data_IF_961450790779
#
_entry.id   IF_961450790779
#
_cell.length_a   1.000
_cell.length_b   1.000
_cell.length_c   1.000
_cell.angle_alpha   90.00
_cell.angle_beta   90.00
_cell.angle_gamma   90.00
#
_symmetry.space_group_name_H-M   'P 1'
#
loop_
_entity.id
_entity.type
_entity.pdbx_description
1 polymer ?
#
# COMPACT_ATOMS: atom_id res chain seq x y z
N UNK A 1 -13.03 -6.90 -23.31
CA UNK A 1 -12.91 -5.67 -22.69
C UNK A 1 -13.92 -4.92 -21.37
N UNK A 2 -15.23 -4.72 -22.66
CA UNK A 2 -16.00 -3.84 -21.37
C UNK A 2 -16.58 -4.46 -20.00
N UNK A 3 -16.45 -6.07 -20.14
CA UNK A 3 -16.37 -6.67 -18.92
C UNK A 3 -15.25 -6.27 -17.54
N UNK A 4 -14.22 -5.73 -18.23
CA UNK A 4 -13.32 -5.01 -16.74
C UNK A 4 -13.51 -4.05 -16.89
N UNK A 5 -14.10 -3.41 -17.37
CA UNK A 5 -14.76 -1.85 -17.11
C UNK A 5 -15.72 -1.91 -16.23
N UNK A 6 -16.62 -2.55 -16.00
CA UNK A 6 -18.14 -3.01 -15.04
C UNK A 6 -17.95 -3.96 -14.13
N UNK A 7 -16.55 -4.76 -13.98
CA UNK A 7 -16.52 -5.09 -13.11
C UNK A 7 -16.98 -5.86 -11.48
N UNK A 8 -17.39 -6.78 -12.36
CA UNK A 8 -18.35 -7.93 -11.60
C UNK A 8 -18.20 -9.18 -12.23
N UNK A 9 -18.48 -10.53 -11.69
CA UNK A 9 -18.83 -11.84 -12.38
C UNK A 9 -20.36 -11.64 -12.89
N UNK A 10 -21.41 -10.91 -12.38
CA UNK A 10 -22.58 -10.36 -13.64
C UNK A 10 -22.42 -10.25 -14.65
N UNK A 11 -21.24 -9.00 -14.95
CA UNK A 11 -21.24 -8.46 -16.31
C UNK A 11 -20.52 -9.56 -17.19
N UNK A 12 -19.36 -10.28 -16.35
CA UNK A 12 -18.65 -11.04 -17.44
C UNK A 12 -19.78 -12.05 -18.09
N UNK A 13 -20.54 -12.94 -16.75
CA UNK A 13 -21.23 -13.55 -17.28
C UNK A 13 -22.81 -13.39 -18.24
N UNK A 14 -22.78 -12.26 -18.29
CA UNK A 14 -23.82 -11.28 -19.02
C UNK A 14 -23.39 -11.33 -20.45
N UNK A 15 -21.95 -10.88 -20.38
CA UNK A 15 -20.91 -10.96 -21.44
C UNK A 15 -20.33 -12.07 -22.35
N UNK A 16 -20.64 -12.73 -21.76
CA UNK A 16 -20.68 -14.51 -22.41
C UNK A 16 -22.05 -14.78 -22.90
N UNK A 17 -22.83 -14.92 -22.35
CA UNK A 17 -24.40 -15.16 -22.56
C UNK A 17 -24.87 -14.35 -23.92
N UNK A 18 -24.53 -13.10 -23.70
CA UNK A 18 -24.72 -11.85 -24.94
C UNK A 18 -24.20 -12.92 -26.12
N UNK A 19 -22.85 -13.08 -26.34
CA UNK A 19 -21.90 -13.53 -27.12
C UNK A 19 -22.85 -14.98 -28.10
N UNK A 20 -22.93 -16.13 -26.84
CA UNK A 20 -23.70 -16.93 -27.14
C UNK A 20 -25.09 -16.78 -27.91
N UNK A 21 -26.11 -15.91 -27.47
CA UNK A 21 -27.39 -15.37 -27.99
C UNK A 21 -27.19 -14.92 -29.57
N UNK A 22 -26.25 -14.43 -29.08
CA UNK A 22 -25.78 -13.31 -30.54
C UNK A 22 -25.19 -14.37 -31.65
N UNK A 23 -24.52 -15.17 -31.23
CA UNK A 23 -24.03 -16.81 -31.78
C UNK A 23 -25.00 -17.77 -32.49
N UNK A 24 -26.31 -17.93 -31.69
CA UNK A 24 -27.14 -18.78 -31.83
C UNK A 24 -28.44 -18.20 -32.90
N UNK A 25 -29.01 -17.09 -32.91
CA UNK A 25 -30.00 -15.98 -32.94
C UNK A 25 -29.76 -14.99 -34.47
N UNK A 26 -27.94 -14.79 -34.26
CA UNK A 26 -28.08 -13.50 -34.80
C UNK A 26 -27.05 -14.08 -36.39
N UNK A 27 -26.81 -15.38 -35.88
CA UNK A 27 -25.56 -15.71 -37.10
C UNK A 27 -26.51 -16.44 -38.04
N UNK A 28 -27.78 -17.25 -38.26
CA UNK A 28 -28.37 -17.72 -38.90
C UNK A 28 -28.98 -16.95 -39.97
N UNK A 29 -29.20 -15.44 -39.48
CA UNK A 29 -30.13 -13.92 -40.06
C UNK A 29 -29.06 -13.78 -41.45
N UNK A 30 -27.29 -14.05 -40.67
CA UNK A 30 -26.33 -13.37 -41.47
C UNK A 30 -25.95 -14.47 -42.66
N UNK A 31 -26.07 -15.61 -42.33
CA UNK A 31 -25.13 -16.81 -42.94
C UNK A 31 -26.34 -18.18 -42.99
N UNK A 32 -26.67 -18.44 -44.50
CA UNK A 32 -27.63 -19.63 -44.40
C UNK A 32 -27.01 -21.24 -43.84
N UNK A 33 -26.21 -21.09 -43.03
CA UNK A 33 -25.52 -22.07 -42.30
C UNK A 33 -25.58 -21.78 -40.95
N UNK A 34 -26.54 -22.94 -40.09
CA UNK A 34 -26.13 -22.92 -38.49
C UNK A 34 -24.85 -23.09 -37.70
N UNK A 35 -24.71 -22.11 -36.81
CA UNK A 35 -23.20 -22.13 -36.16
C UNK A 35 -22.86 -23.24 -35.74
N UNK A 36 -23.90 -24.17 -35.30
CA UNK A 36 -23.35 -25.41 -35.03
C UNK A 36 -24.01 -26.30 -36.02
N UNK A 37 -23.06 -26.59 -36.35
CA UNK A 37 -23.41 -27.46 -37.67
C UNK A 37 -22.28 -29.32 -37.06
N UNK A 38 -22.10 -29.22 -36.44
CA UNK A 38 -20.87 -30.38 -35.82
C UNK A 38 -20.77 -30.34 -34.41
N UNK A 39 -20.29 -31.82 -33.81
CA UNK A 39 -19.82 -31.94 -32.50
C UNK A 39 -18.94 -31.59 -32.30
N UNK A 40 -18.01 -31.04 -33.08
CA UNK A 40 -16.89 -29.87 -33.38
C UNK A 40 -17.23 -28.25 -32.04
N UNK A 41 -18.41 -27.95 -32.84
CA UNK A 41 -19.18 -26.76 -32.55
C UNK A 41 -19.84 -26.44 -31.12
N UNK A 42 -20.24 -27.72 -30.54
CA UNK A 42 -20.69 -27.83 -29.10
C UNK A 42 -19.47 -28.18 -28.46
N UNK A 43 -18.52 -28.70 -28.53
CA UNK A 43 -17.27 -28.69 -28.01
C UNK A 43 -16.58 -27.25 -27.99
N UNK A 44 -16.86 -26.06 -29.13
CA UNK A 44 -16.12 -24.69 -29.09
C UNK A 44 -17.00 -23.78 -28.06
N UNK A 45 -18.21 -23.67 -28.12
CA UNK A 45 -19.41 -23.37 -27.41
C UNK A 45 -19.18 -23.46 -25.70
N UNK A 46 -18.57 -24.78 -25.34
CA UNK A 46 -18.63 -25.28 -24.21
C UNK A 46 -17.41 -24.72 -23.73
N UNK A 47 -16.13 -24.64 -24.42
CA UNK A 47 -15.08 -24.00 -24.11
C UNK A 47 -14.98 -22.51 -23.81
N UNK A 48 -15.97 -21.94 -25.31
CA UNK A 48 -15.92 -20.60 -24.79
C UNK A 48 -16.86 -20.01 -23.38
N UNK A 49 -17.83 -21.09 -23.14
CA UNK A 49 -18.11 -20.73 -22.39
C UNK A 49 -17.62 -20.04 -20.52
N UNK A 50 -17.06 -21.78 -20.82
CA UNK A 50 -16.01 -22.43 -19.51
C UNK A 50 -14.79 -21.22 -19.35
N UNK A 51 -14.58 -20.72 -20.39
CA UNK A 51 -12.81 -19.83 -20.45
C UNK A 51 -13.84 -18.19 -20.05
N UNK A 52 -14.89 -17.81 -20.82
CA UNK A 52 -15.26 -16.99 -20.38
C UNK A 52 -15.74 -16.34 -18.85
N UNK A 53 -16.64 -17.35 -18.05
CA UNK A 53 -16.59 -17.69 -16.89
C UNK A 53 -15.52 -17.64 -16.21
N UNK A 54 -14.00 -18.40 -16.41
CA UNK A 54 -13.19 -18.37 -15.72
C UNK A 54 -12.21 -17.06 -15.62
N UNK A 55 -12.32 -16.57 -16.96
CA UNK A 55 -12.19 -14.82 -17.10
C UNK A 55 -12.65 -13.68 -16.26
N UNK A 56 -14.18 -14.37 -15.72
CA UNK A 56 -14.91 -13.24 -15.18
C UNK A 56 -14.78 -13.31 -13.95
N UNK A 57 -14.47 -14.86 -13.13
CA UNK A 57 -13.68 -14.98 -11.36
C UNK A 57 -12.64 -14.46 -11.01
N UNK A 58 -12.15 -14.32 -12.70
CA UNK A 58 -10.51 -14.17 -12.03
C UNK A 58 -10.25 -12.64 -12.00
N UNK A 59 -11.36 -11.83 -12.88
CA UNK A 59 -11.37 -10.47 -13.09
C UNK A 59 -11.87 -9.90 -11.64
N UNK A 60 -12.88 -10.60 -11.06
CA UNK A 60 -13.35 -9.78 -9.71
C UNK A 60 -12.67 -10.42 -8.90
N UNK A 61 -11.85 -11.92 -8.53
CA UNK A 61 -10.38 -11.83 -7.74
C UNK A 61 -9.57 -10.85 -7.85
N UNK A 62 -9.26 -10.33 -8.91
CA UNK A 62 -8.51 -9.28 -9.12
C UNK A 62 -8.55 -7.94 -8.72
N UNK A 63 -10.21 -7.31 -8.66
CA UNK A 63 -10.59 -6.21 -8.27
C UNK A 63 -10.32 -6.44 -6.97
N UNK A 64 -10.84 -7.15 -6.05
CA UNK A 64 -11.05 -7.59 -4.41
C UNK A 64 -9.62 -7.56 -3.96
N UNK A 65 -8.57 -8.04 -4.71
CA UNK A 65 -6.92 -8.26 -4.42
C UNK A 65 -6.79 -6.47 -4.42
N UNK A 66 -6.87 -6.40 -5.22
CA UNK A 66 -6.27 -4.65 -5.67
C UNK A 66 -6.99 -3.59 -4.43
N UNK A 67 -8.16 -3.97 -4.01
CA UNK A 67 -8.99 -2.79 -3.52
C UNK A 67 -8.49 -2.81 -1.91
N UNK A 68 -8.01 -4.27 -1.27
CA UNK A 68 -7.41 -4.72 -0.47
C UNK A 68 -5.98 -4.51 0.08
N UNK A 69 -5.41 -4.29 -1.46
CA UNK A 69 -3.77 -4.12 -1.31
C UNK A 69 -3.84 -3.09 -0.90
N UNK A 70 -4.44 -1.61 -1.81
CA UNK A 70 -4.68 -0.53 -2.04
C UNK A 70 -4.88 0.00 -0.47
N UNK A 71 -5.73 -1.02 0.47
CA UNK A 71 -6.27 -0.32 1.81
C UNK A 71 -5.25 -0.92 2.62
N UNK A 72 -5.00 -1.41 2.83
CA UNK A 72 -3.50 -2.26 3.96
C UNK A 72 -2.38 -1.51 3.44
N UNK A 73 -2.01 -0.71 2.33
CA UNK A 73 -0.93 0.28 1.22
C UNK A 73 -1.48 1.08 2.37
N UNK A 74 -2.81 2.09 2.03
CA UNK A 74 -3.26 3.06 2.91
C UNK A 74 -3.04 3.36 4.35
N UNK A 75 -3.51 2.54 5.18
CA UNK A 75 -3.11 2.10 6.02
C UNK A 75 -2.06 2.11 6.81
N UNK A 76 -1.49 1.68 6.20
CA UNK A 76 0.33 1.26 6.06
C UNK A 76 0.83 2.71 6.13
N UNK A 77 1.18 2.94 5.10
CA UNK A 77 1.18 4.90 4.96
C UNK A 77 0.96 5.70 5.65
N UNK A 78 -0.10 5.91 6.25
CA UNK A 78 -0.68 6.55 7.51
C UNK A 78 -0.10 6.57 8.72
N UNK A 79 -0.01 5.11 9.17
CA UNK A 79 0.64 4.69 10.24
C UNK A 79 2.32 5.14 10.24
N UNK A 80 2.81 4.90 9.48
CA UNK A 80 4.06 5.13 9.19
C UNK A 80 4.35 7.26 9.31
N UNK A 81 3.78 7.56 8.43
CA UNK A 81 3.35 9.39 8.67
C UNK A 81 3.13 9.53 9.78
N UNK A 82 2.22 9.00 10.59
CA UNK A 82 2.00 9.27 12.17
C UNK A 82 2.85 8.97 12.89
N UNK A 83 3.85 8.06 12.84
CA UNK A 83 5.23 7.90 13.32
C UNK A 83 6.08 8.84 13.17
N UNK A 84 6.38 9.09 12.05
CA UNK A 84 7.70 10.14 11.30
C UNK A 84 7.53 11.43 11.64
N UNK A 85 6.14 11.81 11.88
CA UNK A 85 5.77 13.20 12.23
C UNK A 85 6.08 13.13 13.55
N UNK A 86 5.53 11.99 14.28
CA UNK A 86 5.71 11.77 16.08
C UNK A 86 7.39 11.94 16.22
N UNK A 87 8.60 10.93 15.54
CA UNK A 87 9.98 11.11 16.07
C UNK A 87 10.32 12.35 15.35
N UNK A 88 9.93 13.11 14.34
CA UNK A 88 10.41 14.59 14.14
C UNK A 88 9.89 15.51 15.18
N UNK A 89 8.90 15.69 16.16
CA UNK A 89 8.53 16.55 16.81
C UNK A 89 9.26 15.88 18.17
N UNK A 90 9.41 14.33 18.46
CA UNK A 90 10.23 14.47 19.70
C UNK A 90 11.22 14.91 19.51
N UNK A 91 12.31 14.44 18.58
CA UNK A 91 14.02 15.29 17.88
C UNK A 91 13.47 16.58 18.29
N UNK A 92 12.98 17.16 18.18
CA UNK A 92 12.98 19.15 18.07
C UNK A 92 12.63 19.12 19.43
N UNK A 93 11.17 18.68 20.32
CA UNK A 93 11.49 18.90 21.74
C UNK A 93 12.54 18.45 22.42
N UNK A 94 13.37 17.22 22.60
CA UNK A 94 14.11 16.77 23.04
C UNK A 94 15.69 17.80 23.02
N UNK A 95 16.07 18.33 21.54
CA UNK A 95 17.22 19.04 21.13
C UNK A 95 17.04 20.40 21.99
N UNK A 96 15.74 21.05 22.31
CA UNK A 96 15.63 22.57 22.59
C UNK A 96 16.47 22.10 24.25
N UNK A 97 15.65 21.52 25.64
CA UNK A 97 16.27 21.34 26.25
C UNK A 97 17.49 20.96 27.02
N UNK A 98 17.87 19.69 26.11
CA UNK A 98 18.97 19.37 25.84
C UNK A 98 20.38 20.37 25.42
N UNK A 99 20.22 20.92 24.79
CA UNK A 99 20.83 22.14 24.39
C UNK A 99 21.21 23.19 25.04
N UNK A 100 20.05 23.57 26.25
CA UNK A 100 19.92 24.36 27.33
C UNK A 100 21.19 23.76 28.42
N UNK A 101 20.99 22.17 28.63
CA UNK A 101 21.27 22.11 29.80
C UNK A 101 23.18 21.63 28.99
N UNK A 102 23.05 21.54 27.75
CA UNK A 102 24.76 21.22 27.15
C UNK A 102 26.00 22.65 27.51
N UNK A 103 24.43 23.76 26.93
CA UNK A 103 25.07 25.41 27.23
C UNK A 103 25.25 25.94 28.61
N UNK A 104 24.38 25.32 29.97
CA UNK A 104 24.50 26.04 31.31
C UNK A 104 25.83 25.23 31.75
N UNK A 105 25.58 23.62 31.46
CA UNK A 105 27.19 22.76 31.74
C UNK A 105 28.38 23.72 31.48
N UNK A 106 28.61 23.88 30.29
CA UNK A 106 29.69 24.86 29.39
C UNK A 106 30.09 25.81 30.45
N UNK A 107 29.02 26.84 30.90
CA UNK A 107 29.00 28.21 31.22
C UNK A 107 29.76 27.65 32.53
N UNK A 108 28.84 26.27 33.44
CA UNK A 108 29.31 26.21 34.80
C UNK A 108 31.13 25.99 34.61
N UNK A 109 31.38 25.38 33.75
CA UNK A 109 33.01 24.88 33.84
C UNK A 109 33.73 25.58 33.44
N UNK A 110 33.21 27.09 33.07
CA UNK A 110 33.99 28.38 33.31
C UNK A 110 34.47 28.83 34.24
N UNK A 111 33.83 28.46 35.49
CA UNK A 111 34.38 28.77 36.78
C UNK A 111 35.64 29.11 37.44
N UNK A 112 35.92 29.80 37.67
CA UNK A 112 37.70 29.40 38.45
C UNK A 112 37.57 28.40 39.31
N UNK A 113 36.53 28.96 40.49
CA UNK A 113 36.67 28.12 41.73
C UNK A 113 35.59 27.20 41.99
N UNK A 114 35.36 26.44 40.58
CA UNK A 114 34.62 24.89 40.72
C UNK A 114 35.98 23.55 41.24
N UNK A 115 35.40 23.10 41.93
CA UNK A 115 36.18 21.79 42.57
C UNK A 115 36.24 20.72 41.24
N UNK A 116 37.53 19.90 41.42
CA UNK A 116 37.25 19.10 40.82
C UNK A 116 36.15 18.03 40.46
N UNK A 117 35.48 17.40 41.19
CA UNK A 117 34.47 16.42 41.36
C UNK A 117 33.55 17.07 40.96
N UNK A 118 32.87 18.31 40.98
CA UNK A 118 32.54 18.90 39.94
C UNK A 118 32.71 19.42 38.61
N UNK A 119 34.12 19.62 38.31
CA UNK A 119 34.39 19.33 37.05
C UNK A 119 34.19 17.99 35.98
N UNK A 120 34.07 17.09 37.08
CA UNK A 120 34.45 15.49 36.12
C UNK A 120 32.72 15.27 36.14
N UNK A 121 31.80 15.52 37.19
CA UNK A 121 30.10 15.38 36.92
C UNK A 121 29.80 16.28 35.63
N UNK A 122 30.30 17.66 35.24
CA UNK A 122 29.83 18.19 34.27
C UNK A 122 30.46 17.53 32.69
N UNK A 123 31.55 17.27 32.85
CA UNK A 123 32.08 16.28 31.60
C UNK A 123 31.00 15.38 31.35
N UNK A 124 30.61 14.57 32.77
CA UNK A 124 30.08 13.33 32.28
C UNK A 124 28.78 13.86 31.98
N UNK A 125 28.34 15.46 32.18
CA UNK A 125 26.72 15.60 31.52
C UNK A 125 27.03 16.18 30.28
N UNK A 126 28.33 16.66 29.58
CA UNK A 126 28.53 16.90 28.44
C UNK A 126 28.42 15.31 27.24
N UNK A 127 29.65 14.98 28.08
CA UNK A 127 29.67 13.68 27.16
C UNK A 127 28.43 12.51 26.84
N UNK A 128 27.31 12.78 27.98
CA UNK A 128 26.24 12.05 27.67
C UNK A 128 25.20 13.00 27.04
N UNK A 129 25.26 14.10 26.79
CA UNK A 129 24.03 14.92 26.18
C UNK A 129 24.61 15.02 24.94
N UNK A 130 25.84 15.17 24.64
CA UNK A 130 26.20 15.10 23.35
C UNK A 130 26.27 13.83 22.33
N UNK A 131 26.14 12.47 23.74
CA UNK A 131 25.72 11.16 22.83
C UNK A 131 24.48 10.83 22.91
N UNK A 132 23.69 11.74 23.54
CA UNK A 132 22.15 11.82 23.03
C UNK A 132 21.95 12.60 21.61
N UNK A 133 22.23 13.67 21.86
CA UNK A 133 22.30 13.90 20.59
C UNK A 133 22.02 13.58 19.27
N UNK A 134 23.59 12.59 19.66
CA UNK A 134 23.94 11.97 18.37
C UNK A 134 22.61 10.72 17.90
N UNK A 135 22.23 10.35 18.71
CA UNK A 135 21.17 9.24 18.32
C UNK A 135 19.70 10.26 17.77
N UNK A 136 19.41 10.79 18.37
CA UNK A 136 18.27 11.98 18.14
C UNK A 136 18.14 12.82 16.96
N UNK A 137 19.31 12.67 16.02
CA UNK A 137 19.90 13.66 15.04
C UNK A 137 19.60 12.30 14.02
#
# INVERSE_FOLDING_TARGET
>A
MVAAIYGGFSAGLLATGLACLIAIFLWPLLVDEPFIASNADWLGLIVFVFNGTLMSIVAEAMLRANIRAKQAKEQAEASNKAKSTFLANMSHELRTPLNAILGFSTLMRQSPDLSSDHRQTLDLINRSGEHLLSLIN
#
